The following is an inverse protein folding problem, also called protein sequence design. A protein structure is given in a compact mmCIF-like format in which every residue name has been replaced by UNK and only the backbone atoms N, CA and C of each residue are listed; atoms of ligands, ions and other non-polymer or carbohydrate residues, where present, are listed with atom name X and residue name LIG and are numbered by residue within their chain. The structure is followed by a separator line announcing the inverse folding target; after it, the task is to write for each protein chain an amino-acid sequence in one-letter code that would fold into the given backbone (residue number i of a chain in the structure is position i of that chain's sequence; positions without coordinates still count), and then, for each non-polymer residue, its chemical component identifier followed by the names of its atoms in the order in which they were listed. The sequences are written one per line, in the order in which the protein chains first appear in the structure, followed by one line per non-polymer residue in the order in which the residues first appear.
data_IF_499987100631
#
_entry.id   IF_499987100631
#
_cell.length_a   1.000
_cell.length_b   1.000
_cell.length_c   1.000
_cell.angle_alpha   90.00
_cell.angle_beta   90.00
_cell.angle_gamma   90.00
#
_symmetry.space_group_name_H-M   'P 1'
#
loop_
_entity.id
_entity.type
_entity.pdbx_description
1 polymer ?
#
# COMPACT_ATOMS: atom_id res chain seq x y z
N UNK A 1 23.74 -47.46 27.41
CA UNK A 1 23.29 -46.42 27.00
C UNK A 1 22.60 -46.71 25.31
N UNK A 2 21.44 -47.45 25.22
CA UNK A 2 20.58 -47.85 24.02
C UNK A 2 19.57 -46.55 23.72
N UNK A 3 20.27 -45.92 22.52
CA UNK A 3 19.57 -44.79 21.99
C UNK A 3 18.17 -45.33 21.33
N UNK A 4 17.65 -44.80 22.02
CA UNK A 4 15.71 -44.32 21.51
C UNK A 4 15.28 -44.24 20.08
N UNK A 5 15.97 -44.87 18.67
CA UNK A 5 15.77 -43.98 17.69
C UNK A 5 13.50 -44.01 17.81
N UNK A 6 13.41 -42.91 17.60
CA UNK A 6 12.52 -42.20 17.43
C UNK A 6 11.99 -42.78 16.33
N UNK A 7 10.54 -43.72 16.39
CA UNK A 7 10.63 -43.72 15.19
C UNK A 7 9.41 -43.11 14.06
N UNK A 8 9.68 -43.25 12.80
CA UNK A 8 9.25 -42.01 12.04
C UNK A 8 7.43 -41.64 12.28
N UNK A 9 6.92 -40.70 11.73
CA UNK A 9 5.72 -40.16 12.33
C UNK A 9 4.76 -40.73 11.75
N UNK A 10 5.25 -41.64 10.68
CA UNK A 10 4.12 -42.74 10.13
C UNK A 10 3.87 -43.76 10.49
N UNK A 11 4.71 -44.58 11.29
CA UNK A 11 4.69 -45.62 11.94
C UNK A 11 3.96 -46.18 12.85
N UNK A 12 2.66 -44.95 13.58
CA UNK A 12 1.67 -44.97 13.87
C UNK A 12 0.77 -44.77 13.48
N UNK A 13 0.82 -44.77 12.21
CA UNK A 13 -0.41 -44.64 11.33
C UNK A 13 -1.46 -45.51 10.97
N UNK A 14 -2.43 -45.75 11.13
CA UNK A 14 -3.26 -47.30 10.63
C UNK A 14 -3.78 -46.82 9.17
N UNK A 15 -3.38 -47.10 8.62
CA UNK A 15 -4.17 -47.24 7.15
C UNK A 15 -5.75 -47.14 7.10
N UNK A 16 -5.98 -48.45 7.88
CA UNK A 16 -7.50 -48.40 7.52
C UNK A 16 -8.35 -47.41 8.36
N UNK A 17 -7.81 -46.85 9.42
CA UNK A 17 -8.18 -45.73 10.54
C UNK A 17 -7.83 -44.30 9.53
N UNK A 18 -6.79 -44.17 8.68
CA UNK A 18 -6.79 -42.87 8.39
C UNK A 18 -7.27 -43.05 6.85
N UNK A 19 -7.89 -44.18 6.21
CA UNK A 19 -8.93 -43.98 4.79
C UNK A 19 -10.28 -43.56 5.63
N UNK A 20 -10.71 -44.55 6.66
CA UNK A 20 -11.71 -43.94 7.46
C UNK A 20 -11.87 -42.51 7.43
N UNK A 21 -10.86 -42.37 8.00
CA UNK A 21 -10.13 -40.10 8.73
C UNK A 21 -10.46 -39.26 7.40
N UNK A 22 -10.16 -39.82 5.93
CA UNK A 22 -10.91 -39.37 4.41
C UNK A 22 -11.76 -38.71 4.47
N UNK A 23 -12.11 -37.36 3.95
CA UNK A 23 -13.76 -37.17 3.64
C UNK A 23 -14.28 -37.93 1.96
N UNK A 24 -15.02 -37.45 1.59
CA UNK A 24 -15.40 -38.21 0.10
C UNK A 24 -14.21 -37.26 -0.72
N UNK A 25 -14.02 -37.86 -1.97
CA UNK A 25 -12.95 -37.58 -3.15
C UNK A 25 -13.71 -36.33 -3.67
N UNK A 26 -12.69 -34.86 -4.05
CA UNK A 26 -13.09 -33.67 -4.28
C UNK A 26 -13.51 -34.07 -5.91
N UNK A 27 -15.00 -33.72 -5.87
CA UNK A 27 -15.29 -34.12 -7.26
C UNK A 27 -14.71 -32.75 -8.16
N UNK A 28 -15.01 -32.85 -9.84
CA UNK A 28 -15.41 -31.53 -10.69
C UNK A 28 -16.12 -30.96 -10.46
N UNK A 29 -17.54 -31.10 -9.83
CA UNK A 29 -18.63 -30.22 -9.04
C UNK A 29 -18.09 -29.33 -8.04
N UNK A 30 -17.16 -30.34 -6.89
CA UNK A 30 -16.36 -29.40 -5.80
C UNK A 30 -15.41 -28.40 -6.07
N UNK A 31 -14.75 -28.80 -7.17
CA UNK A 31 -13.92 -27.71 -7.88
C UNK A 31 -14.40 -26.59 -8.81
N UNK A 32 -15.57 -27.13 -9.10
CA UNK A 32 -16.69 -25.52 -9.69
C UNK A 32 -16.88 -24.88 -8.79
N UNK A 33 -17.31 -25.37 -7.54
CA UNK A 33 -17.79 -24.80 -6.46
C UNK A 33 -17.21 -24.07 -5.70
N UNK A 34 -15.77 -24.35 -5.65
CA UNK A 34 -14.18 -23.45 -5.07
C UNK A 34 -13.89 -22.63 -6.22
N UNK A 35 -14.24 -22.54 -7.48
CA UNK A 35 -13.79 -21.63 -8.49
C UNK A 35 -14.96 -20.27 -8.44
N UNK A 36 -16.49 -20.87 -7.89
CA UNK A 36 -17.63 -19.90 -7.90
C UNK A 36 -16.85 -18.90 -7.28
N UNK A 37 -16.69 -19.44 -5.17
CA UNK A 37 -16.87 -19.26 -4.48
C UNK A 37 -15.70 -17.93 -4.61
N UNK A 38 -14.25 -18.09 -5.15
CA UNK A 38 -13.08 -17.65 -5.43
C UNK A 38 -13.29 -16.20 -6.11
N UNK A 39 -14.47 -16.56 -7.13
CA UNK A 39 -14.81 -15.33 -8.13
C UNK A 39 -15.87 -14.73 -7.83
N UNK A 40 -16.88 -15.18 -6.45
CA UNK A 40 -17.65 -14.08 -5.73
C UNK A 40 -16.75 -13.48 -4.73
N UNK A 41 -15.76 -13.76 -4.50
CA UNK A 41 -14.99 -12.56 -3.63
C UNK A 41 -14.02 -11.75 -3.93
N UNK A 42 -13.65 -12.24 -5.08
CA UNK A 42 -12.64 -11.39 -6.36
C UNK A 42 -13.96 -10.34 -6.62
N UNK A 43 -15.39 -10.42 -7.12
CA UNK A 43 -16.01 -9.37 -7.37
C UNK A 43 -16.54 -8.97 -6.46
N UNK A 44 -16.71 -9.28 -5.01
CA UNK A 44 -17.07 -8.63 -4.22
C UNK A 44 -15.66 -7.39 -3.36
N UNK A 45 -14.70 -7.63 -3.42
CA UNK A 45 -13.29 -7.08 -3.27
C UNK A 45 -13.20 -6.07 -4.34
N UNK A 46 -13.50 -6.19 -5.43
CA UNK A 46 -13.67 -5.26 -6.48
C UNK A 46 -14.91 -4.29 -6.44
N UNK A 47 -15.95 -4.83 -5.99
CA UNK A 47 -17.05 -3.77 -5.54
C UNK A 47 -17.44 -2.60 -4.23
N UNK A 48 -16.16 -3.51 -3.00
CA UNK A 48 -16.52 -2.76 -1.91
C UNK A 48 -15.20 -1.87 -1.87
N UNK A 49 -13.87 -1.60 -2.65
CA UNK A 49 -13.27 -0.69 -3.35
C UNK A 49 -12.76 0.36 -3.95
N UNK A 50 -14.21 0.61 -5.18
CA UNK A 50 -14.25 1.39 -5.95
C UNK A 50 -15.16 2.60 -5.70
N UNK A 51 -14.99 3.57 -5.73
CA UNK A 51 -15.89 4.90 -5.59
C UNK A 51 -16.60 5.21 -7.11
N UNK A 52 -17.83 5.57 -6.32
CA UNK A 52 -19.27 5.58 -7.25
C UNK A 52 -19.17 5.19 -8.75
N UNK A 53 -17.80 6.10 -9.04
CA UNK A 53 -17.23 6.20 -10.43
C UNK A 53 -16.63 4.92 -11.30
N UNK A 54 -16.49 3.37 -10.02
CA UNK A 54 -15.99 2.53 -10.32
C UNK A 54 -14.46 2.53 -10.81
N UNK A 55 -13.83 3.99 -10.00
CA UNK A 55 -12.03 4.12 -9.55
C UNK A 55 -11.67 4.04 -8.41
N UNK A 56 -10.09 4.10 -7.94
CA UNK A 56 -9.42 4.17 -7.51
C UNK A 56 -8.85 5.73 -7.60
N UNK A 57 -9.12 6.86 -6.24
CA UNK A 57 -8.30 8.02 -6.74
C UNK A 57 -7.37 8.10 -5.63
N UNK A 58 -6.26 8.61 -5.71
CA UNK A 58 -5.17 8.51 -4.26
C UNK A 58 -5.47 9.83 -3.72
N UNK A 59 -5.53 9.42 -2.21
CA UNK A 59 -6.36 10.66 -1.15
C UNK A 59 -5.20 11.94 -1.50
N UNK A 60 -5.64 13.03 -1.17
CA UNK A 60 -4.95 14.37 -1.51
C UNK A 60 -3.89 14.43 0.07
N UNK A 61 -2.93 15.28 -0.06
CA UNK A 61 -1.85 15.27 1.24
C UNK A 61 -1.96 17.09 1.75
N UNK A 62 -2.18 17.58 3.03
CA UNK A 62 -2.19 18.45 3.31
C UNK A 62 -1.05 19.12 3.75
N UNK A 63 -0.87 20.00 3.57
CA UNK A 63 0.40 20.93 4.36
C UNK A 63 1.06 20.13 5.10
N UNK A 64 0.94 19.70 6.45
CA UNK A 64 1.37 19.13 7.97
C UNK A 64 1.70 17.45 7.65
N UNK A 65 0.72 17.07 6.75
CA UNK A 65 1.32 15.60 6.40
C UNK A 65 2.61 15.53 5.23
N UNK A 66 2.46 16.34 4.49
CA UNK A 66 4.12 16.79 3.21
C UNK A 66 5.02 16.97 4.39
N UNK A 67 4.98 18.19 5.41
CA UNK A 67 5.93 18.58 5.86
C UNK A 67 6.54 17.63 7.43
N UNK A 68 5.38 16.87 7.71
CA UNK A 68 5.31 15.65 8.82
C UNK A 68 6.80 14.47 8.15
N UNK A 69 5.92 13.69 7.09
CA UNK A 69 6.33 12.63 6.67
C UNK A 69 6.53 12.89 5.06
N UNK A 70 6.95 13.53 4.23
CA UNK A 70 7.24 13.32 3.04
C UNK A 70 8.90 14.46 2.57
N UNK A 71 8.78 15.65 2.90
CA UNK A 71 9.50 16.53 2.29
C UNK A 71 9.71 17.19 3.97
N UNK A 72 11.46 17.42 5.10
CA UNK A 72 11.92 17.68 5.73
C UNK A 72 12.11 18.68 6.54
N UNK A 73 10.81 19.83 6.04
CA UNK A 73 11.09 20.57 6.23
C UNK A 73 10.05 21.73 7.14
N UNK A 74 10.15 22.85 7.68
CA UNK A 74 8.90 23.77 8.44
C UNK A 74 8.15 24.17 7.46
N UNK A 75 6.60 23.97 8.30
CA UNK A 75 5.58 24.40 7.39
C UNK A 75 5.95 26.18 7.21
N UNK A 76 6.16 26.52 7.73
CA UNK A 76 6.47 27.89 7.57
C UNK A 76 7.46 28.58 6.35
N UNK A 77 8.12 27.32 6.43
CA UNK A 77 9.58 27.65 5.22
C UNK A 77 8.78 26.84 4.29
N UNK A 78 7.63 26.15 4.03
CA UNK A 78 7.34 25.39 3.01
C UNK A 78 6.31 26.05 2.27
N UNK A 79 5.31 27.31 2.86
CA UNK A 79 4.19 28.03 3.01
C UNK A 79 4.87 29.80 1.90
N UNK A 80 6.42 29.56 2.64
CA UNK A 80 6.79 30.65 2.24
C UNK A 80 8.00 30.40 0.25
N UNK A 81 8.10 29.39 0.59
CA UNK A 81 8.72 29.12 -1.02
C UNK A 81 7.70 28.92 -1.82
N UNK A 82 6.54 28.48 -1.37
CA UNK A 82 5.28 28.43 -2.51
C UNK A 82 4.81 30.29 -2.52
N UNK A 83 4.93 30.84 -2.20
CA UNK A 83 4.46 32.04 -2.02
C UNK A 83 5.48 32.78 -3.57
N UNK A 84 6.64 32.37 -2.94
CA UNK A 84 8.19 32.98 -4.09
C UNK A 84 7.94 32.25 -5.30
N UNK A 85 7.23 31.09 -5.57
CA UNK A 85 6.62 30.18 -6.83
C UNK A 85 5.33 30.32 -6.91
N UNK A 86 4.81 31.27 -7.64
CA UNK A 86 3.41 31.06 -7.73
C UNK A 86 2.92 30.21 -9.12
N UNK A 87 3.97 30.13 -10.12
CA UNK A 87 4.11 28.79 -11.12
C UNK A 87 4.07 27.42 -10.58
N UNK A 88 4.45 27.07 -9.36
CA UNK A 88 4.56 25.79 -9.01
C UNK A 88 3.07 25.32 -8.25
N UNK A 89 2.97 24.22 -8.16
CA UNK A 89 1.96 23.88 -7.54
C UNK A 89 1.60 24.28 -6.23
N UNK A 90 0.53 25.02 -6.06
CA UNK A 90 -0.18 25.53 -4.88
C UNK A 90 -0.73 24.79 -4.21
N UNK A 91 -0.84 23.41 -4.32
CA UNK A 91 -2.29 23.08 -4.26
C UNK A 91 -4.00 23.66 -4.36
N UNK A 92 -4.88 23.08 -3.85
CA UNK A 92 -6.11 23.33 -3.94
C UNK A 92 -6.49 23.66 -2.57
N UNK A 93 -7.72 24.46 -2.62
CA UNK A 93 -8.41 24.93 -1.43
C UNK A 93 -9.61 24.75 -2.12
N UNK A 94 -10.71 24.42 -0.87
CA UNK A 94 -12.29 24.80 -1.00
C UNK A 94 -12.68 26.24 -0.26
N UNK A 95 -11.46 26.77 -0.26
CA UNK A 95 -12.05 28.14 0.75
C UNK A 95 -10.63 29.18 0.76
N UNK A 96 -10.43 30.44 -0.12
CA UNK A 96 -9.50 31.19 0.22
C UNK A 96 -8.69 31.44 1.26
N UNK A 97 -8.96 31.23 2.29
CA UNK A 97 -8.15 30.91 3.55
C UNK A 97 -8.25 29.42 4.00
N UNK A 98 -8.38 28.29 3.51
CA UNK A 98 -8.76 26.89 3.65
C UNK A 98 -7.24 26.36 3.91
N UNK A 99 -7.30 25.12 4.20
CA UNK A 99 -6.67 23.86 4.48
C UNK A 99 -5.85 23.79 2.58
N UNK A 100 -4.55 23.56 2.38
CA UNK A 100 -3.93 23.20 1.30
C UNK A 100 -3.75 22.23 0.88
N UNK A 101 -4.84 21.51 -0.72
CA UNK A 101 -4.81 19.97 -0.48
C UNK A 101 -3.55 19.93 -1.62
N UNK A 102 -3.18 18.72 -2.11
CA UNK A 102 -2.14 18.45 -2.80
C UNK A 102 -2.12 16.58 -3.62
N UNK A 103 -2.17 16.77 -4.79
CA UNK A 103 -1.89 15.53 -5.19
C UNK A 103 -0.47 14.42 -5.03
N UNK A 104 -0.48 13.39 -5.05
CA UNK A 104 1.08 12.64 -4.74
C UNK A 104 2.27 13.50 -6.21
N UNK A 105 2.17 13.93 -7.05
CA UNK A 105 2.31 14.25 -8.46
C UNK A 105 3.04 15.72 -8.02
N UNK A 106 2.19 16.52 -7.65
CA UNK A 106 2.25 17.85 -7.23
C UNK A 106 3.57 17.84 -6.00
N UNK A 107 3.36 16.74 -4.94
CA UNK A 107 4.19 16.47 -3.55
C UNK A 107 5.38 16.37 -4.33
N UNK A 108 5.58 15.17 -5.40
CA UNK A 108 7.00 14.73 -5.87
C UNK A 108 7.59 15.99 -6.30
N UNK A 109 6.74 16.59 -7.16
CA UNK A 109 7.32 18.05 -7.91
C UNK A 109 8.05 18.79 -7.04
N UNK A 110 7.09 19.25 -6.28
CA UNK A 110 7.95 19.71 -4.85
C UNK A 110 9.09 19.27 -4.23
N UNK A 111 9.03 18.23 -4.11
CA UNK A 111 10.20 17.14 -3.56
C UNK A 111 11.18 17.41 -4.07
N UNK A 112 10.98 17.38 -5.91
CA UNK A 112 12.39 17.81 -6.42
C UNK A 112 13.03 18.99 -6.48
N UNK A 113 12.36 19.90 -6.42
CA UNK A 113 12.79 21.05 -6.13
C UNK A 113 13.76 21.27 -4.89
N UNK A 114 12.79 21.20 -3.94
CA UNK A 114 13.51 21.04 -2.54
C UNK A 114 15.02 20.07 -2.31
N UNK A 115 15.15 18.76 -3.21
CA UNK A 115 15.93 18.85 -3.34
C UNK A 115 17.47 18.95 -4.45
N UNK A 116 17.13 19.95 -5.15
CA UNK A 116 18.35 21.13 -5.79
C UNK A 116 18.32 22.40 -5.01
N UNK A 117 17.19 23.08 -4.57
CA UNK A 117 17.75 24.05 -4.20
C UNK A 117 17.33 24.28 -2.37
N UNK A 118 17.36 23.46 -1.64
CA UNK A 118 17.15 23.11 -0.34
C UNK A 118 18.16 22.77 0.10
N UNK A 119 18.59 22.93 1.71
CA UNK A 119 19.96 22.46 2.58
C UNK A 119 20.20 21.37 2.30
N UNK A 120 21.80 21.10 1.10
CA UNK A 120 22.70 20.25 1.43
C UNK A 120 22.83 18.96 3.00
N UNK A 121 22.55 19.83 3.80
CA UNK A 121 21.67 18.64 5.40
C UNK A 121 21.02 18.17 5.42
N UNK A 122 20.15 18.13 4.53
CA UNK A 122 18.60 17.22 4.28
C UNK A 122 18.56 16.14 3.36
N UNK A 123 18.52 15.39 3.35
CA UNK A 123 18.02 14.36 2.38
C UNK A 123 16.00 14.78 1.97
N UNK A 124 16.08 15.05 0.72
CA UNK A 124 15.05 15.66 0.62
C UNK A 124 14.57 14.42 -0.72
N UNK A 125 15.46 13.81 -1.38
CA UNK A 125 15.12 12.37 -2.47
C UNK A 125 15.77 11.28 -1.96
N UNK A 126 15.03 10.02 -2.30
CA UNK A 126 15.77 8.94 -1.53
C UNK A 126 16.45 8.40 -2.64
N UNK A 127 17.77 7.54 -2.07
CA UNK A 127 18.55 7.31 -3.16
C UNK A 127 18.08 6.64 -4.20
N UNK A 128 18.61 7.00 -5.49
CA UNK A 128 18.87 6.10 -6.65
C UNK A 128 20.02 5.32 -7.05
N UNK A 129 19.51 4.22 -7.14
CA UNK A 129 21.08 3.56 -7.93
C UNK A 129 21.21 4.01 -9.20
N UNK A 130 22.31 4.53 -9.77
CA UNK A 130 22.80 4.98 -11.16
C UNK A 130 22.22 3.69 -12.53
N UNK A 131 21.32 3.92 -12.82
CA UNK A 131 21.21 2.93 -13.73
C UNK A 131 19.64 3.33 -13.94
#
# INVERSE_FOLDING_TARGET
MSSSTTLPPYFRINPDQAMGDLDDPVTTGGFAAIAGAARAGRDDLAGRGLAEDGKRHLRLFSTWEITRYLIPVAQAHFRRVLKQHPDWPQGRSETEAGAKWFTLDEVLTLRAHFGKEGSKAKEYQPYRPKG
#
